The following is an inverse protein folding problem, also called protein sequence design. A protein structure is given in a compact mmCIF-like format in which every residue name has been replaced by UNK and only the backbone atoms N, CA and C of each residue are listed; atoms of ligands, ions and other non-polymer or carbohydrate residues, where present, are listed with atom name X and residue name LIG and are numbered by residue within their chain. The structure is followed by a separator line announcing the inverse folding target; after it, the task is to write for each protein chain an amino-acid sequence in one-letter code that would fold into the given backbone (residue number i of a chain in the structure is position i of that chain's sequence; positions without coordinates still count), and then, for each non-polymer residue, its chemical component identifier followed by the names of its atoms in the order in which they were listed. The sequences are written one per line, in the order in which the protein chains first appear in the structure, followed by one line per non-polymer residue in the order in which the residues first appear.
data_IF_062786026675
#
_entry.id   IF_062786026675
#
_cell.length_a   1.000
_cell.length_b   1.000
_cell.length_c   1.000
_cell.angle_alpha   90.00
_cell.angle_beta   90.00
_cell.angle_gamma   90.00
#
_symmetry.space_group_name_H-M   'P 1'
#
loop_
_entity.id
_entity.type
_entity.pdbx_description
1 polymer ?
#
# COMPACT_ATOMS: atom_id res chain seq x y z
N UNK A 1 13.43 3.91 6.27
CA UNK A 1 11.89 3.11 5.57
C UNK A 1 11.59 2.78 4.38
N UNK A 2 11.40 1.77 3.90
CA UNK A 2 11.71 1.37 2.25
C UNK A 2 9.97 0.96 2.07
N UNK A 3 9.05 1.49 0.87
CA UNK A 3 8.04 1.40 0.67
C UNK A 3 8.15 1.35 -0.96
N UNK A 4 7.34 -0.02 -1.19
CA UNK A 4 6.75 -0.59 -2.07
C UNK A 4 5.31 -0.21 -2.32
N UNK A 5 5.27 0.34 -3.48
CA UNK A 5 3.62 0.27 -3.93
C UNK A 5 3.67 -0.44 -5.25
N UNK A 6 2.71 -1.14 -5.57
CA UNK A 6 2.00 -2.29 -6.38
C UNK A 6 1.11 -1.69 -7.04
N UNK A 7 1.30 -1.35 -8.67
CA UNK A 7 0.21 -0.45 -9.85
C UNK A 7 -0.09 -1.71 -10.56
N UNK A 8 -1.06 -2.18 -10.98
CA UNK A 8 -1.70 -2.55 -11.85
C UNK A 8 -2.30 -2.30 -13.19
N UNK A 9 -1.40 -2.29 -14.81
CA UNK A 9 -1.64 -1.75 -16.00
C UNK A 9 -2.18 -2.99 -16.59
N UNK A 10 -3.80 -2.46 -16.27
CA UNK A 10 -5.35 -2.75 -16.69
C UNK A 10 -5.17 -2.31 -18.66
N UNK A 11 -4.37 -2.63 -19.31
CA UNK A 11 -4.44 -1.84 -20.81
C UNK A 11 -5.36 -0.91 -21.49
N UNK A 12 -6.69 -1.53 -21.12
CA UNK A 12 -7.76 -0.42 -21.29
C UNK A 12 -8.03 0.58 -20.27
N UNK A 13 -7.23 0.80 -19.46
CA UNK A 13 -7.72 1.54 -17.97
C UNK A 13 -6.43 2.83 -18.25
N UNK A 14 -7.11 3.74 -18.53
CA UNK A 14 -5.85 5.35 -18.72
C UNK A 14 -5.22 5.34 -17.61
N UNK A 15 -5.89 4.68 -16.30
CA UNK A 15 -5.34 4.53 -15.47
C UNK A 15 -4.72 3.46 -14.71
N UNK A 16 -2.83 3.63 -14.18
CA UNK A 16 -2.59 2.26 -13.14
C UNK A 16 -3.57 2.21 -11.91
N UNK A 17 -4.08 1.17 -10.98
CA UNK A 17 -4.67 0.87 -10.04
C UNK A 17 -3.98 0.51 -9.38
N UNK A 18 -4.27 0.75 -8.17
CA UNK A 18 -3.28 1.15 -7.02
C UNK A 18 -3.71 -0.84 -6.33
N UNK A 19 -2.62 -1.38 -6.26
CA UNK A 19 -3.03 -2.66 -5.81
C UNK A 19 -2.74 -3.46 -4.57
N UNK A 20 -1.37 -2.30 -3.99
CA UNK A 20 -1.83 -2.27 -2.64
C UNK A 20 0.27 -1.58 -1.69
N UNK A 21 0.40 -1.54 -1.27
CA UNK A 21 1.43 -1.04 -0.52
C UNK A 21 2.00 -1.87 0.45
N UNK A 22 3.39 -2.00 0.73
CA UNK A 22 4.11 -2.60 1.64
C UNK A 22 4.98 -1.45 2.17
N UNK A 23 5.14 -1.17 3.69
CA UNK A 23 6.23 -0.60 4.36
C UNK A 23 7.26 -1.55 4.66
N UNK A 24 8.47 -1.04 4.89
CA UNK A 24 9.94 -2.33 5.24
C UNK A 24 10.77 -1.32 6.12
N UNK A 25 10.76 -1.58 7.50
CA UNK A 25 11.64 -1.05 8.31
C UNK A 25 13.07 -1.51 8.02
N UNK A 26 14.00 -0.71 7.24
CA UNK A 26 15.14 -1.30 7.02
C UNK A 26 16.09 -1.47 8.28
N UNK A 27 15.94 -1.12 9.62
CA UNK A 27 16.18 -0.91 10.86
C UNK A 27 16.17 -2.29 11.35
N UNK A 28 15.27 -2.87 11.38
CA UNK A 28 14.74 -4.18 12.03
C UNK A 28 15.21 -5.41 11.09
N UNK A 29 15.58 -5.09 9.90
CA UNK A 29 16.75 -6.07 9.23
C UNK A 29 17.84 -6.14 9.28
N UNK A 30 18.27 -7.23 9.27
CA UNK A 30 20.10 -7.55 9.09
C UNK A 30 20.32 -7.55 7.52
N UNK A 31 20.75 -6.24 7.71
CA UNK A 31 21.24 -5.80 5.82
C UNK A 31 22.69 -6.44 5.58
N UNK A 32 22.99 -7.92 5.72
CA UNK A 32 24.41 -7.90 5.24
C UNK A 32 24.96 -8.38 3.83
N UNK A 33 25.91 -8.95 3.33
CA UNK A 33 26.48 -8.96 1.98
C UNK A 33 25.74 -10.13 1.35
N UNK A 34 25.05 -10.59 2.03
CA UNK A 34 24.26 -11.58 1.14
C UNK A 34 22.44 -10.96 1.06
N UNK A 35 21.94 -10.80 0.05
CA UNK A 35 20.80 -10.77 -0.46
C UNK A 35 19.45 -11.15 0.26
N UNK A 36 18.65 -10.07 1.32
CA UNK A 36 17.60 -10.64 2.01
C UNK A 36 16.52 -10.92 1.06
N UNK A 37 15.85 -12.12 0.92
CA UNK A 37 14.62 -12.50 0.08
C UNK A 37 13.68 -12.96 1.12
N UNK A 38 12.68 -12.24 1.55
CA UNK A 38 11.13 -12.89 1.97
C UNK A 38 10.10 -11.95 1.13
N UNK A 39 8.01 -13.02 1.54
CA UNK A 39 7.44 -12.70 1.65
C UNK A 39 7.20 -11.53 2.46
N UNK A 40 6.30 -10.47 1.67
CA UNK A 40 5.74 -9.70 2.10
C UNK A 40 4.43 -9.33 1.78
N UNK A 41 3.29 -8.99 2.94
CA UNK A 41 1.83 -8.98 2.71
C UNK A 41 1.58 -7.29 2.39
N UNK A 42 1.10 -7.11 0.92
CA UNK A 42 0.78 -5.79 0.95
C UNK A 42 -0.89 -5.24 1.39
N UNK A 43 -0.87 -4.10 1.58
CA UNK A 43 -1.69 -4.03 2.38
C UNK A 43 -2.87 -2.52 2.01
N UNK A 44 -4.03 -2.01 2.02
CA UNK A 44 -4.65 -1.09 1.20
C UNK A 44 -3.73 0.21 1.94
N UNK A 45 -3.57 1.81 0.99
CA UNK A 45 -3.18 2.97 1.60
C UNK A 45 -3.87 3.13 2.90
N UNK A 46 -5.35 2.98 2.83
CA UNK A 46 -5.45 2.99 4.50
C UNK A 46 -4.84 2.99 5.31
N UNK A 47 -4.60 1.16 5.38
CA UNK A 47 -4.02 0.61 6.15
C UNK A 47 -2.87 1.51 7.18
N UNK A 48 -2.29 2.41 5.92
CA UNK A 48 -1.17 2.51 6.18
C UNK A 48 -1.01 4.41 7.59
N UNK A 49 -1.65 3.86 8.74
CA UNK A 49 -1.92 4.95 9.81
C UNK A 49 -0.45 5.51 9.88
N UNK A 50 -0.87 6.80 9.54
CA UNK A 50 0.32 7.78 9.90
C UNK A 50 0.87 8.73 8.86
N UNK A 51 0.68 8.44 7.79
CA UNK A 51 0.49 9.30 6.23
C UNK A 51 -0.45 10.03 5.68
N UNK A 52 -1.04 11.41 6.27
CA UNK A 52 -1.46 12.15 5.29
C UNK A 52 -3.15 11.43 4.41
N UNK A 53 -3.87 12.66 4.35
CA UNK A 53 -5.33 12.64 4.65
C UNK A 53 -6.30 11.44 3.83
N UNK A 54 -6.81 10.82 4.62
CA UNK A 54 -7.59 9.92 4.15
C UNK A 54 -8.61 10.37 3.33
N UNK A 55 -9.00 9.83 2.22
CA UNK A 55 -9.80 9.95 1.55
C UNK A 55 -11.23 9.97 1.89
N UNK A 56 -12.31 10.98 1.79
CA UNK A 56 -13.26 11.08 2.15
C UNK A 56 -14.22 10.52 2.19
N UNK A 57 -14.12 9.19 1.11
CA UNK A 57 -14.82 8.43 0.39
C UNK A 57 -15.07 7.56 0.86
N UNK A 58 -15.06 6.97 2.36
CA UNK A 58 -15.38 6.01 2.50
C UNK A 58 -16.63 6.60 3.97
N UNK A 59 -17.39 7.42 3.62
CA UNK A 59 -18.24 7.91 4.64
C UNK A 59 -19.70 8.26 3.91
N UNK A 60 -19.35 8.02 2.37
CA UNK A 60 -20.55 7.72 1.20
C UNK A 60 -21.25 6.45 1.41
N UNK A 61 -20.58 5.57 1.63
CA UNK A 61 -21.32 4.08 2.02
C UNK A 61 -21.90 3.73 3.06
N UNK A 62 -22.11 4.22 4.07
CA UNK A 62 -22.39 4.40 4.98
C UNK A 62 -24.01 5.22 4.84
N UNK A 63 -24.20 6.02 4.69
CA UNK A 63 -25.18 7.01 4.43
C UNK A 63 -26.36 6.71 3.38
N UNK A 64 -25.68 5.56 2.64
CA UNK A 64 -26.84 5.50 1.49
C UNK A 64 -27.69 3.84 1.81
N UNK A 65 -27.33 3.50 3.04
CA UNK A 65 -28.22 2.58 3.86
C UNK A 65 -29.56 3.10 5.05
N UNK A 66 -29.92 4.12 4.89
CA UNK A 66 -30.74 4.56 5.50
C UNK A 66 -32.06 4.99 4.89
#
# INVERSE_FOLDING_TARGET
LLQITVLGDYGRMERKSFMGVAQIRLDDLELSVEPLIGWYKLYHSSSLAGTGPIRKDSESSLVEMR
#
